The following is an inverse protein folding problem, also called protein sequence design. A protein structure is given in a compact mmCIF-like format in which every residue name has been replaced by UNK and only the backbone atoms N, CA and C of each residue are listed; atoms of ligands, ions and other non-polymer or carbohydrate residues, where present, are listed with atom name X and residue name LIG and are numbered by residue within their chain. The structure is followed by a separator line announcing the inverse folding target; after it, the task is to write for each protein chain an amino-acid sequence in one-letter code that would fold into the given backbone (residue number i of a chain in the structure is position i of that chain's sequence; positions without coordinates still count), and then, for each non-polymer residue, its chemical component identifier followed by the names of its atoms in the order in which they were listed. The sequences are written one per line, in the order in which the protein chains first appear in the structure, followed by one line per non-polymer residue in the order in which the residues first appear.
data_IF_498045035366
#
_entry.id   IF_498045035366
#
_cell.length_a   1.000
_cell.length_b   1.000
_cell.length_c   1.000
_cell.angle_alpha   90.00
_cell.angle_beta   90.00
_cell.angle_gamma   90.00
#
_symmetry.space_group_name_H-M   'P 1'
#
loop_
_entity.id
_entity.type
_entity.pdbx_description
1 polymer ?
#
# COMPACT_ATOMS: atom_id res chain seq x y z
N UNK A 1 -18.27 1.51 -10.76
CA UNK A 1 -19.20 1.80 -12.05
C UNK A 1 -20.00 1.01 -12.27
N UNK A 2 -20.81 1.40 -13.16
CA UNK A 2 -21.74 1.09 -14.27
C UNK A 2 -21.52 1.52 -15.18
N UNK A 3 -21.75 1.43 -16.47
CA UNK A 3 -22.26 1.49 -18.21
C UNK A 3 -23.64 1.24 -18.46
N UNK A 4 -24.28 1.73 -19.19
CA UNK A 4 -25.30 1.02 -19.92
C UNK A 4 -25.54 1.83 -21.64
N UNK A 5 -25.92 0.58 -22.29
CA UNK A 5 -26.45 1.47 -23.74
C UNK A 5 -27.35 0.07 -24.12
N UNK A 6 -28.46 1.14 -24.69
CA UNK A 6 -29.61 0.53 -24.82
C UNK A 6 -29.90 0.42 -26.98
N UNK A 7 -30.89 -0.49 -27.13
CA UNK A 7 -30.75 -0.47 -28.81
C UNK A 7 -31.73 0.51 -29.01
N UNK A 8 -31.80 1.51 -29.56
CA UNK A 8 -32.70 2.80 -29.85
C UNK A 8 -33.50 2.39 -30.99
N UNK A 9 -33.07 1.47 -32.04
CA UNK A 9 -33.80 1.11 -33.18
C UNK A 9 -33.10 0.06 -33.59
N UNK A 10 -33.71 -0.75 -34.65
CA UNK A 10 -33.04 -1.84 -35.90
C UNK A 10 -33.68 -1.71 -36.90
N UNK A 11 -32.49 -1.39 -37.94
CA UNK A 11 -33.81 -1.64 -39.54
C UNK A 11 -32.52 -2.65 -40.52
N UNK A 12 -33.52 -3.28 -41.15
CA UNK A 12 -32.64 -3.74 -42.15
C UNK A 12 -32.91 -5.48 -42.23
N UNK A 13 -32.83 -6.29 -43.36
CA UNK A 13 -33.05 -7.93 -43.40
C UNK A 13 -34.33 -8.22 -43.71
N UNK A 14 -34.80 -9.41 -44.64
CA UNK A 14 -35.73 -10.32 -45.26
C UNK A 14 -36.79 -10.28 -44.30
N UNK A 15 -36.44 -10.19 -43.27
CA UNK A 15 -37.17 -10.82 -42.14
C UNK A 15 -38.61 -10.44 -41.94
N UNK A 16 -40.06 -10.91 -41.80
CA UNK A 16 -41.25 -10.73 -41.72
C UNK A 16 -41.49 -9.77 -39.93
N UNK A 17 -40.60 -10.11 -39.31
CA UNK A 17 -40.66 -9.59 -38.24
C UNK A 17 -39.47 -9.56 -37.46
N UNK A 18 -39.04 -8.38 -37.48
CA UNK A 18 -37.71 -8.17 -36.10
C UNK A 18 -38.22 -6.47 -35.19
N UNK A 19 -37.84 -7.45 -33.71
CA UNK A 19 -38.59 -6.87 -32.59
C UNK A 19 -37.15 -6.76 -31.62
N UNK A 20 -36.44 -5.54 -31.66
CA UNK A 20 -35.38 -5.19 -31.19
C UNK A 20 -35.78 -5.40 -29.65
N UNK A 21 -34.91 -6.32 -28.84
CA UNK A 21 -35.15 -6.21 -27.52
C UNK A 21 -34.74 -4.93 -26.95
N UNK A 22 -35.43 -3.92 -26.04
CA UNK A 22 -34.61 -2.95 -25.47
C UNK A 22 -34.71 -2.84 -24.02
N UNK A 23 -34.27 -3.35 -23.90
CA UNK A 23 -33.50 -4.23 -22.51
C UNK A 23 -32.06 -3.57 -22.53
N UNK A 24 -31.81 -2.51 -21.80
CA UNK A 24 -30.14 -2.19 -21.98
C UNK A 24 -29.25 -3.25 -21.49
N UNK A 25 -28.35 -2.81 -22.30
CA UNK A 25 -27.26 -4.42 -21.74
C UNK A 25 -26.10 -3.59 -20.69
N UNK A 26 -26.28 -3.93 -19.80
CA UNK A 26 -24.99 -3.06 -18.66
C UNK A 26 -24.12 -4.20 -18.74
N UNK A 27 -22.86 -3.51 -18.34
CA UNK A 27 -21.47 -3.68 -18.15
C UNK A 27 -21.23 -2.95 -16.60
N UNK A 28 -20.79 -3.82 -15.86
CA UNK A 28 -20.15 -3.56 -14.36
C UNK A 28 -18.94 -3.63 -14.44
N UNK A 29 -18.67 -2.49 -14.04
CA UNK A 29 -17.04 -2.10 -13.41
C UNK A 29 -17.24 -2.39 -12.20
N UNK A 30 -16.49 -3.67 -11.79
CA UNK A 30 -15.94 -4.34 -10.07
C UNK A 30 -14.82 -3.43 -9.94
N UNK A 31 -14.54 -2.87 -9.10
CA UNK A 31 -13.61 -1.27 -8.70
C UNK A 31 -12.23 -2.83 -7.92
N UNK A 32 -11.34 -3.18 -8.27
CA UNK A 32 -10.57 -3.96 -7.52
C UNK A 32 -10.11 -3.05 -6.41
N UNK A 33 -9.77 -3.89 -4.98
CA UNK A 33 -9.54 -3.39 -3.82
C UNK A 33 -7.81 -3.95 -4.05
N UNK A 34 -7.40 -2.96 -4.73
CA UNK A 34 -5.82 -3.32 -4.71
C UNK A 34 -5.36 -2.92 -3.05
N UNK A 35 -5.24 -4.25 -2.14
CA UNK A 35 -5.03 -4.28 -0.62
C UNK A 35 -3.70 -4.04 -0.57
N UNK A 36 -2.56 -2.93 -0.17
CA UNK A 36 -1.23 -2.81 0.15
C UNK A 36 -0.77 -3.01 1.20
N UNK A 37 0.26 -3.93 1.38
CA UNK A 37 0.45 -4.46 2.67
C UNK A 37 1.74 -4.11 3.06
N UNK A 38 1.73 -3.39 4.82
CA UNK A 38 3.38 -2.54 4.58
C UNK A 38 4.30 -3.62 5.52
N UNK A 39 5.17 -3.77 5.19
CA UNK A 39 6.49 -4.83 6.16
C UNK A 39 7.40 -4.23 6.88
N UNK A 40 7.53 -4.47 8.34
CA UNK A 40 8.69 -3.69 8.91
C UNK A 40 10.07 -4.66 8.91
N UNK A 41 11.30 -4.39 8.49
CA UNK A 41 12.34 -4.77 8.68
C UNK A 41 13.27 -4.24 9.68
N UNK A 42 14.23 -4.34 10.07
CA UNK A 42 15.53 -3.83 10.97
C UNK A 42 16.86 -5.01 10.79
N UNK A 43 17.99 -3.64 10.97
CA UNK A 43 18.64 -4.86 11.12
C UNK A 43 19.22 -5.54 12.61
N UNK A 44 19.53 -6.96 11.89
CA UNK A 44 18.80 -7.91 13.25
C UNK A 44 19.76 -7.73 14.60
N UNK A 45 20.73 -7.20 14.86
CA UNK A 45 21.71 -6.89 15.82
C UNK A 45 22.62 -5.81 15.75
N UNK A 46 22.99 -4.76 16.68
CA UNK A 46 24.49 -3.99 16.46
C UNK A 46 24.56 -3.86 17.44
N UNK A 47 25.75 -3.70 17.54
CA UNK A 47 26.70 -3.61 18.90
C UNK A 47 26.21 -1.95 19.12
N UNK A 48 26.93 -1.76 20.22
CA UNK A 48 26.60 -0.62 21.55
C UNK A 48 26.92 0.86 20.64
N UNK A 49 26.31 1.70 20.34
CA UNK A 49 27.06 2.59 19.38
C UNK A 49 27.13 2.38 18.24
N UNK A 50 25.97 1.36 17.48
CA UNK A 50 25.45 1.34 16.35
C UNK A 50 24.38 1.79 15.54
N UNK A 51 24.13 1.71 14.57
CA UNK A 51 22.92 1.94 13.57
C UNK A 51 21.92 1.30 13.56
N UNK A 52 20.52 1.47 13.83
CA UNK A 52 19.60 0.35 13.78
C UNK A 52 18.90 0.92 12.29
N UNK A 53 19.32 -0.03 11.55
CA UNK A 53 18.22 0.58 9.72
C UNK A 53 17.30 0.29 9.90
N UNK A 54 15.74 1.02 10.20
CA UNK A 54 14.82 0.35 9.73
C UNK A 54 13.98 0.58 8.46
N UNK A 55 13.52 -0.40 7.72
CA UNK A 55 12.63 -0.55 6.46
C UNK A 55 11.01 -0.96 6.12
N UNK A 56 10.84 0.22 5.64
CA UNK A 56 9.07 -0.13 5.55
C UNK A 56 9.09 -0.59 3.88
N UNK A 57 8.52 -1.89 3.54
CA UNK A 57 8.21 -1.97 2.25
C UNK A 57 6.96 -2.60 2.09
N UNK A 58 6.59 -1.59 1.23
CA UNK A 58 4.99 -1.97 0.48
C UNK A 58 4.81 -3.16 -0.36
N UNK A 59 3.63 -3.95 -0.49
CA UNK A 59 3.34 -4.78 -1.81
C UNK A 59 3.17 -4.33 -3.06
N UNK A 60 2.68 -2.85 -2.90
CA UNK A 60 2.46 -1.85 -4.27
C UNK A 60 3.26 -0.89 -3.90
N UNK A 61 3.56 -0.03 -5.18
CA UNK A 61 3.81 1.10 -5.33
C UNK A 61 2.51 2.17 -4.28
N UNK A 62 3.37 3.35 -4.04
CA UNK A 62 2.69 4.33 -2.94
C UNK A 62 2.28 4.99 -3.93
N UNK A 63 0.83 5.44 -3.85
CA UNK A 63 0.02 6.28 -5.10
C UNK A 63 0.29 7.33 -4.38
N UNK A 64 -0.16 7.93 -3.17
CA UNK A 64 0.33 9.20 -2.23
C UNK A 64 1.82 8.43 -1.11
N UNK A 65 2.30 9.44 -0.88
CA UNK A 65 3.33 9.31 0.02
C UNK A 65 2.66 8.66 1.14
N UNK A 66 3.20 7.35 1.54
CA UNK A 66 2.43 6.91 2.36
C UNK A 66 3.98 7.10 3.73
N UNK A 67 3.17 7.50 4.98
CA UNK A 67 4.11 7.65 6.59
C UNK A 67 3.60 6.97 7.60
N UNK A 68 4.60 5.54 8.03
CA UNK A 68 4.94 4.96 8.83
C UNK A 68 5.27 5.83 10.18
N UNK A 69 4.45 5.33 11.34
CA UNK A 69 5.01 5.56 12.49
C UNK A 69 5.40 3.91 13.24
N UNK A 70 6.89 4.31 13.68
CA UNK A 70 7.19 3.26 14.93
C UNK A 70 6.88 3.40 16.37
N UNK A 71 7.01 2.35 17.09
CA UNK A 71 6.81 2.26 18.75
C UNK A 71 7.84 2.95 19.01
N UNK A 72 9.17 3.19 18.77
CA UNK A 72 10.31 4.02 18.82
C UNK A 72 10.33 5.62 18.48
N UNK A 73 8.67 6.10 18.36
CA UNK A 73 8.37 7.40 18.26
C UNK A 73 9.26 7.87 16.28
N UNK A 74 10.02 7.35 15.97
CA UNK A 74 10.58 7.38 14.79
C UNK A 74 9.43 7.09 13.53
N UNK A 75 9.36 7.77 12.08
CA UNK A 75 8.91 8.21 10.92
C UNK A 75 9.74 7.74 9.83
N UNK A 76 8.97 6.75 9.01
CA UNK A 76 9.52 6.21 7.79
C UNK A 76 8.50 6.83 6.67
N UNK A 77 9.31 7.65 5.33
CA UNK A 77 8.47 8.20 4.59
C UNK A 77 8.59 6.84 3.35
N UNK A 78 7.56 6.44 2.63
CA UNK A 78 7.41 5.94 1.46
C UNK A 78 6.91 7.09 0.30
N UNK A 79 7.77 7.52 -0.55
CA UNK A 79 7.27 8.28 -1.43
C UNK A 79 6.61 7.86 -2.29
N UNK A 80 5.36 8.76 -3.19
CA UNK A 80 4.82 7.94 -3.98
C UNK A 80 5.64 7.62 -5.22
N UNK A 81 4.92 6.39 -5.93
CA UNK A 81 5.84 5.75 -7.09
C UNK A 81 7.10 4.74 -6.62
N UNK A 82 7.15 4.84 -5.04
CA UNK A 82 8.05 3.57 -4.28
C UNK A 82 7.20 2.80 -3.42
N UNK A 83 8.05 1.77 -3.13
CA UNK A 83 7.85 0.54 -2.69
C UNK A 83 8.42 0.23 -1.31
N UNK A 84 9.31 1.33 -1.26
CA UNK A 84 9.99 0.86 0.33
C UNK A 84 10.68 2.29 0.64
N UNK A 85 10.87 2.96 2.12
CA UNK A 85 11.15 3.98 3.01
C UNK A 85 12.45 3.45 4.24
N UNK A 86 12.82 4.36 4.75
CA UNK A 86 13.79 3.72 5.55
C UNK A 86 14.47 4.94 6.40
N UNK A 87 14.20 4.55 8.10
CA UNK A 87 15.04 5.72 8.48
C UNK A 87 16.17 4.84 9.40
N UNK A 88 17.00 5.51 10.00
CA UNK A 88 18.28 5.11 11.44
C UNK A 88 18.24 5.72 12.22
N UNK A 89 18.40 4.53 13.55
CA UNK A 89 18.50 5.06 14.37
C UNK A 89 19.58 4.73 15.17
N UNK A 90 20.51 5.74 15.87
CA UNK A 90 21.34 5.08 16.55
C UNK A 90 21.58 5.05 17.76
N UNK A 91 21.93 3.80 18.33
CA UNK A 91 21.50 3.21 19.21
C UNK A 91 22.91 4.49 20.86
N UNK A 92 22.53 4.47 21.90
CA UNK A 92 23.16 4.88 22.69
C UNK A 92 24.36 4.48 22.81
N UNK A 93 25.83 5.32 22.92
CA UNK A 93 26.94 4.80 22.76
C UNK A 93 27.36 3.82 24.12
N UNK A 94 28.23 2.96 23.86
CA UNK A 94 28.42 2.03 25.39
C UNK A 94 28.82 3.07 26.66
N UNK A 95 28.46 2.19 27.16
CA UNK A 95 28.41 2.27 28.69
C UNK A 95 28.81 1.40 29.86
N UNK A 96 29.77 1.31 30.95
CA UNK A 96 30.34 0.78 31.35
C UNK A 96 29.42 0.22 32.47
N UNK A 97 28.31 0.82 32.42
CA UNK A 97 27.11 0.45 33.26
C UNK A 97 25.76 -0.51 32.86
N UNK A 98 25.77 -0.07 31.62
CA UNK A 98 24.30 -0.73 30.63
C UNK A 98 24.77 -1.46 29.26
N UNK A 99 25.56 -2.57 30.18
CA UNK A 99 25.33 -3.76 28.99
C UNK A 99 24.31 -4.46 28.85
N UNK A 100 24.01 -4.49 27.30
CA UNK A 100 22.75 -4.98 26.39
C UNK A 100 21.19 -4.79 26.87
N UNK A 101 20.84 -3.76 25.71
CA UNK A 101 19.73 -3.11 25.74
C UNK A 101 19.23 -4.13 24.40
N UNK A 102 18.04 -4.61 24.65
CA UNK A 102 17.22 -5.47 23.24
C UNK A 102 16.37 -4.16 23.15
N UNK A 103 16.60 -3.84 21.36
CA UNK A 103 15.64 -2.51 21.21
C UNK A 103 14.51 -3.32 20.16
N UNK A 104 13.44 -2.93 21.10
CA UNK A 104 11.89 -3.74 20.17
C UNK A 104 11.77 -2.99 19.45
N UNK A 105 11.09 -2.84 18.23
CA UNK A 105 10.41 -1.72 17.58
C UNK A 105 9.26 -2.49 16.37
N UNK A 106 7.76 -1.85 16.59
CA UNK A 106 7.15 -2.27 15.53
C UNK A 106 6.37 -1.02 15.34
N UNK A 107 5.65 -1.40 14.26
CA UNK A 107 4.93 -0.58 13.47
C UNK A 107 3.73 -0.16 14.42
N UNK A 108 3.04 1.40 14.58
CA UNK A 108 2.56 1.86 15.65
C UNK A 108 1.18 2.38 14.71
N UNK A 109 1.45 2.67 13.43
CA UNK A 109 0.63 3.51 12.51
C UNK A 109 1.30 3.41 10.64
N UNK A 110 0.32 3.68 9.90
CA UNK A 110 0.30 3.81 8.67
C UNK A 110 -1.23 4.90 8.29
N UNK A 111 -0.27 5.85 7.59
CA UNK A 111 -1.46 6.78 7.01
C UNK A 111 -0.51 7.33 5.92
N UNK A 112 -1.62 7.46 4.51
CA UNK A 112 -1.46 7.88 3.19
C UNK A 112 -2.43 8.18 2.51
#
# INVERSE_FOLDING_TARGET
STVSTTITGATGGNFEQLTPNPTPAQTTINDSVDNTTATLTATPSVTEGGVITYTVTLSNPAQTPVTVTLSNGQTITVEAGKTQGSVDFETPANDVYNNGSTVSTTITGATG
#
